data_IF_364887739138
#
_entry.id   IF_364887739138
#
_cell.length_a   1.000
_cell.length_b   1.000
_cell.length_c   1.000
_cell.angle_alpha   90.00
_cell.angle_beta   90.00
_cell.angle_gamma   90.00
#
_symmetry.space_group_name_H-M   'P 1'
#
loop_
_entity.id
_entity.type
_entity.pdbx_description
1 polymer ?
#
# COMPACT_ATOMS: atom_id res chain seq x y z
N UNK A 1 1.26 -28.06 -42.87
CA UNK A 1 1.85 -27.50 -41.63
C UNK A 1 1.62 -28.55 -40.81
N UNK A 2 3.07 -28.41 -40.22
CA UNK A 2 3.01 -30.02 -38.71
C UNK A 2 2.53 -29.49 -37.76
N UNK A 3 1.38 -30.13 -37.52
CA UNK A 3 0.54 -29.68 -35.95
C UNK A 3 0.32 -31.26 -35.28
N UNK A 4 0.95 -32.04 -35.47
CA UNK A 4 0.52 -33.15 -34.70
C UNK A 4 1.31 -33.19 -33.55
N UNK A 5 2.12 -32.63 -32.85
CA UNK A 5 3.25 -32.52 -31.70
C UNK A 5 3.52 -31.29 -31.49
N UNK A 6 3.41 -31.06 -30.29
CA UNK A 6 3.84 -29.79 -29.72
C UNK A 6 5.49 -28.92 -30.05
N UNK A 7 5.93 -30.19 -29.81
CA UNK A 7 7.68 -29.94 -29.95
C UNK A 7 7.91 -29.27 -31.90
N UNK A 8 7.33 -29.50 -32.84
CA UNK A 8 7.16 -29.43 -34.11
C UNK A 8 6.48 -28.06 -34.19
N UNK A 9 5.77 -27.55 -33.31
CA UNK A 9 4.77 -26.21 -33.81
C UNK A 9 5.51 -25.16 -32.57
N UNK A 10 6.00 -25.55 -31.79
CA UNK A 10 6.30 -24.82 -30.38
C UNK A 10 6.81 -23.18 -30.21
N UNK A 11 7.41 -22.82 -31.86
CA UNK A 11 7.38 -21.83 -32.05
C UNK A 11 6.03 -20.29 -32.47
N UNK A 12 4.92 -21.21 -32.46
CA UNK A 12 4.15 -20.56 -33.17
C UNK A 12 3.31 -20.35 -31.37
N UNK A 13 3.59 -20.77 -30.43
CA UNK A 13 2.94 -21.01 -29.14
C UNK A 13 3.26 -19.58 -27.86
N UNK A 14 5.05 -19.52 -29.30
CA UNK A 14 5.54 -18.52 -27.45
C UNK A 14 5.30 -17.17 -27.68
N UNK A 15 4.52 -16.55 -28.71
CA UNK A 15 3.84 -15.00 -28.41
C UNK A 15 3.39 -14.83 -27.44
N UNK A 16 2.24 -16.33 -27.39
CA UNK A 16 0.96 -16.19 -26.93
C UNK A 16 1.53 -16.47 -25.57
N UNK A 17 2.31 -17.54 -24.97
CA UNK A 17 2.35 -17.93 -23.60
C UNK A 17 3.67 -16.65 -23.23
N UNK A 18 4.01 -15.93 -24.14
CA UNK A 18 4.99 -14.78 -23.24
C UNK A 18 3.66 -13.99 -23.02
N UNK A 19 3.23 -13.44 -23.99
CA UNK A 19 1.93 -12.04 -22.99
C UNK A 19 0.99 -12.68 -22.13
N UNK A 20 0.41 -14.18 -22.15
CA UNK A 20 0.26 -14.91 -21.25
C UNK A 20 0.59 -14.47 -19.55
N UNK A 21 2.04 -14.92 -19.98
CA UNK A 21 2.82 -14.78 -18.36
C UNK A 21 3.07 -13.26 -18.14
N UNK A 22 3.09 -12.21 -18.69
CA UNK A 22 3.10 -11.14 -18.15
C UNK A 22 1.57 -9.98 -17.85
N UNK A 23 0.48 -10.74 -18.14
CA UNK A 23 -0.71 -10.37 -18.42
C UNK A 23 -0.95 -11.23 -16.79
N UNK A 24 -0.58 -12.65 -16.12
CA UNK A 24 -0.82 -13.00 -15.00
C UNK A 24 0.23 -12.24 -14.34
N UNK A 25 1.34 -11.88 -14.54
CA UNK A 25 2.36 -11.67 -13.56
C UNK A 25 1.69 -10.11 -13.55
N UNK A 26 1.18 -8.90 -14.32
CA UNK A 26 0.98 -8.03 -13.78
C UNK A 26 -0.27 -7.77 -12.88
N UNK A 27 -1.09 -8.95 -13.51
CA UNK A 27 -2.36 -8.61 -12.81
C UNK A 27 -2.06 -9.28 -11.60
N UNK A 28 -1.86 -10.32 -11.56
CA UNK A 28 -1.67 -10.95 -10.05
C UNK A 28 -0.85 -10.12 -9.29
N UNK A 29 0.01 -9.40 -9.46
CA UNK A 29 0.99 -8.31 -8.62
C UNK A 29 -0.39 -7.10 -8.45
N UNK A 30 -0.73 -6.61 -9.18
CA UNK A 30 -1.80 -5.33 -8.92
C UNK A 30 -3.02 -5.98 -8.38
N UNK A 31 -3.47 -7.08 -8.23
CA UNK A 31 -4.67 -7.30 -7.14
C UNK A 31 -3.68 -8.04 -5.79
N UNK A 32 -2.73 -9.03 -5.94
CA UNK A 32 -2.35 -8.86 -4.69
C UNK A 32 -1.80 -7.28 -3.80
N UNK A 33 -1.31 -6.57 -4.54
CA UNK A 33 -1.46 -5.08 -3.56
C UNK A 33 -2.54 -4.61 -3.41
N UNK A 34 -3.72 -4.35 -4.29
CA UNK A 34 -5.09 -4.08 -3.48
C UNK A 34 -5.75 -4.61 -2.56
N UNK A 35 -5.50 -6.02 -2.33
CA UNK A 35 -5.84 -7.11 -1.50
C UNK A 35 -5.10 -6.67 -0.14
N UNK A 36 -3.65 -6.47 -0.42
CA UNK A 36 -2.92 -6.44 0.85
C UNK A 36 -2.95 -5.23 1.46
N UNK A 37 -3.45 -3.82 0.77
CA UNK A 37 -3.21 -2.48 1.22
C UNK A 37 -4.36 -1.84 1.58
N UNK A 38 -5.55 -3.06 1.37
CA UNK A 38 -6.95 -2.67 1.77
C UNK A 38 -7.18 -1.81 1.10
N UNK A 39 -7.14 -1.22 -0.05
CA UNK A 39 -7.70 -0.35 -1.07
C UNK A 39 -8.60 -0.76 -2.69
N UNK A 40 -9.18 -1.71 -2.00
CA UNK A 40 -10.61 -2.57 -2.28
C UNK A 40 -11.63 -1.39 -3.14
N UNK A 41 -11.87 -0.79 -4.16
CA UNK A 41 -13.36 0.40 -4.18
C UNK A 41 -14.04 -0.44 -3.43
N UNK A 42 -15.02 0.59 -2.66
CA UNK A 42 -15.67 0.75 -1.49
C UNK A 42 -15.50 0.35 -0.05
N UNK A 43 -13.79 0.24 0.12
CA UNK A 43 -13.27 0.07 1.52
C UNK A 43 -13.14 1.79 2.18
N UNK A 44 -13.60 1.88 3.50
CA UNK A 44 -13.55 3.80 3.71
C UNK A 44 -12.19 4.06 3.68
N UNK A 45 -11.86 5.30 3.60
CA UNK A 45 -10.53 5.97 3.49
C UNK A 45 -9.90 6.06 5.02
N UNK A 46 -8.78 5.79 5.09
CA UNK A 46 -8.30 5.42 6.82
C UNK A 46 -7.15 6.63 6.85
N UNK A 47 -7.42 7.90 6.16
CA UNK A 47 -6.66 9.23 6.36
C UNK A 47 -6.87 10.16 7.66
N UNK A 48 -5.88 9.85 8.62
CA UNK A 48 -5.87 10.64 10.07
C UNK A 48 -6.33 12.08 9.94
N UNK A 49 -6.10 13.00 8.99
CA UNK A 49 -6.53 14.68 8.68
C UNK A 49 -6.94 14.23 7.28
N UNK A 50 -8.22 15.03 6.36
CA UNK A 50 -8.28 14.94 5.68
C UNK A 50 -7.34 15.99 4.63
N UNK A 51 -6.61 16.66 5.28
CA UNK A 51 -5.32 17.61 4.54
C UNK A 51 -4.21 16.62 4.26
N UNK A 52 -3.85 15.55 4.82
CA UNK A 52 -2.86 14.65 4.57
C UNK A 52 -2.81 14.64 3.02
N UNK A 53 -3.64 14.83 1.89
CA UNK A 53 -3.77 14.16 1.03
C UNK A 53 -3.22 15.90 0.12
N UNK A 54 -3.81 17.03 0.85
CA UNK A 54 -3.43 18.38 0.00
C UNK A 54 -2.16 18.74 0.15
N UNK A 55 -2.00 19.21 1.91
CA UNK A 55 -1.17 20.35 2.03
C UNK A 55 0.06 20.18 3.07
N UNK A 56 -0.67 19.22 4.20
CA UNK A 56 0.22 18.82 5.47
C UNK A 56 0.78 17.07 5.45
N UNK A 57 2.25 17.11 6.30
CA UNK A 57 2.42 15.97 6.47
C UNK A 57 1.54 15.81 8.13
N UNK A 58 1.43 14.26 8.31
CA UNK A 58 0.89 13.83 10.05
C UNK A 58 1.65 12.88 9.91
N UNK A 59 1.84 12.78 11.50
CA UNK A 59 2.78 11.81 12.36
C UNK A 59 1.62 11.46 13.03
N UNK A 60 1.03 10.04 13.29
CA UNK A 60 0.17 9.48 14.55
C UNK A 60 1.32 8.52 14.85
N UNK A 61 1.22 9.18 16.86
CA UNK A 61 1.75 8.33 17.24
C UNK A 61 0.93 7.51 18.21
N UNK A 62 0.80 6.52 18.44
CA UNK A 62 -0.60 5.50 19.39
C UNK A 62 0.64 5.36 20.90
N UNK A 63 -0.12 6.33 21.87
CA UNK A 63 0.50 6.04 23.27
C UNK A 63 0.01 4.36 23.58
N UNK A 64 -0.38 3.50 23.07
CA UNK A 64 -0.58 2.05 23.69
C UNK A 64 0.55 1.41 23.14
N UNK A 65 1.18 1.34 22.20
CA UNK A 65 1.89 0.57 21.72
C UNK A 65 3.13 1.03 21.72
N UNK A 66 3.98 2.80 22.66
CA UNK A 66 4.82 2.97 23.09
C UNK A 66 4.98 2.61 24.39
N UNK A 67 6.53 2.49 24.85
CA UNK A 67 6.89 2.59 26.08
C UNK A 67 7.27 3.77 26.64
N UNK A 68 7.19 4.86 26.36
CA UNK A 68 7.60 6.25 26.25
C UNK A 68 6.23 6.86 27.61
N UNK A 69 6.12 7.30 28.12
CA UNK A 69 4.89 8.18 28.88
C UNK A 69 4.64 9.57 28.23
N UNK A 70 3.61 10.19 28.07
CA UNK A 70 2.70 11.09 27.23
C UNK A 70 4.18 12.15 27.70
N UNK A 71 4.00 12.64 29.17
CA UNK A 71 4.48 13.80 29.75
C UNK A 71 6.39 13.67 28.67
N UNK A 72 6.96 12.66 28.86
CA UNK A 72 8.26 12.74 27.53
C UNK A 72 8.45 12.82 26.85
N UNK A 73 7.22 12.34 25.81
CA UNK A 73 6.84 12.53 24.57
C UNK A 73 6.38 13.92 24.13
N UNK A 74 5.62 14.96 24.97
CA UNK A 74 5.34 16.32 24.95
C UNK A 74 6.57 16.87 24.68
N UNK A 75 7.69 16.69 25.54
CA UNK A 75 8.87 17.49 25.97
C UNK A 75 9.58 17.19 24.24
N UNK A 76 9.20 15.99 23.95
CA UNK A 76 10.80 15.67 22.73
C UNK A 76 9.45 16.52 21.59
N UNK A 77 8.67 16.24 21.18
CA UNK A 77 8.08 16.79 20.39
C UNK A 77 7.18 18.54 20.69
N UNK A 78 7.94 19.34 21.82
CA UNK A 78 7.56 20.80 22.00
C UNK A 78 9.38 21.37 20.83
N UNK A 79 10.07 20.08 21.21
CA UNK A 79 12.04 20.14 20.61
C UNK A 79 11.74 19.99 18.83
N UNK A 80 10.38 19.39 18.13
CA UNK A 80 10.52 19.13 16.29
C UNK A 80 9.37 20.37 16.23
N UNK A 81 10.08 21.05 15.24
CA UNK A 81 9.34 21.55 14.72
C UNK A 81 8.20 21.70 13.52
N UNK A 82 6.92 21.63 14.71
CA UNK A 82 5.69 21.17 14.01
C UNK A 82 4.92 22.35 14.38
N UNK A 83 3.42 22.23 13.49
CA UNK A 83 2.85 23.41 12.86
C UNK A 83 1.80 23.10 13.76
N UNK A 84 0.90 22.10 14.11
CA UNK A 84 0.11 21.77 14.92
C UNK A 84 0.09 20.36 15.89
N UNK A 85 -0.37 20.04 17.07
CA UNK A 85 -0.10 19.20 17.61
C UNK A 85 -1.81 18.86 17.96
N UNK A 86 -2.37 17.68 17.41
CA UNK A 86 -3.46 17.21 18.07
C UNK A 86 -3.73 15.88 18.81
N UNK A 87 -4.11 16.06 19.89
CA UNK A 87 -4.24 14.89 20.89
C UNK A 87 -5.43 14.24 20.73
N UNK A 88 -6.36 12.95 20.31
CA UNK A 88 -7.47 12.00 20.15
C UNK A 88 -7.18 11.14 20.49
N UNK A 89 -8.69 11.28 22.05
CA UNK A 89 -8.52 9.97 21.89
C UNK A 89 -9.18 8.98 20.91
N UNK A 90 -8.59 7.71 20.83
CA UNK A 90 -8.99 6.82 20.24
C UNK A 90 -9.49 5.75 21.20
N UNK A 91 -11.11 5.22 21.26
CA UNK A 91 -11.50 4.07 21.70
C UNK A 91 -11.37 2.88 21.07
#
# INVERSE_FOLDING_TARGET
KPNFTYLQNILAFIPVTFEFTVLCAAHGMAITYLLRNKTLPGMPAQNPDPRTTDDKFVIEIRLSENSMKEADLDLLLNETGYIELDKKNID
#
